data_IF_832727378442
#
_entry.id   IF_832727378442
#
_cell.length_a   1.000
_cell.length_b   1.000
_cell.length_c   1.000
_cell.angle_alpha   90.00
_cell.angle_beta   90.00
_cell.angle_gamma   90.00
#
_symmetry.space_group_name_H-M   'P 1'
#
loop_
_entity.id
_entity.type
_entity.pdbx_description
1 polymer ?
#
# COMPACT_ATOMS: atom_id res chain seq x y z
N UNK A 1 29.02 36.90 15.65
CA UNK A 1 28.54 36.36 14.49
C UNK A 1 26.58 35.90 15.23
N UNK A 2 26.04 36.65 14.27
CA UNK A 2 24.54 35.77 14.75
C UNK A 2 24.35 34.59 13.98
N UNK A 3 24.40 33.41 14.73
CA UNK A 3 24.47 32.22 14.27
C UNK A 3 22.54 32.07 13.16
N UNK A 4 22.90 32.70 11.87
CA UNK A 4 21.55 32.33 10.49
C UNK A 4 21.25 30.95 10.86
N UNK A 5 20.06 30.56 11.58
CA UNK A 5 19.29 29.55 11.59
C UNK A 5 18.98 29.06 10.26
N UNK A 6 19.60 29.11 8.70
CA UNK A 6 19.13 28.55 7.74
C UNK A 6 17.54 27.69 7.80
N UNK A 7 16.29 28.03 7.56
CA UNK A 7 15.59 27.49 7.50
C UNK A 7 15.70 26.02 7.14
N UNK A 8 15.25 25.13 7.19
CA UNK A 8 14.98 23.57 6.88
C UNK A 8 14.39 23.46 6.15
N UNK A 9 15.35 23.35 4.50
CA UNK A 9 14.24 23.01 3.40
C UNK A 9 14.34 21.13 3.45
N UNK A 10 12.98 21.23 3.02
CA UNK A 10 12.55 20.09 2.35
C UNK A 10 11.86 20.09 1.76
N UNK A 11 11.54 19.22 0.44
CA UNK A 11 10.63 19.29 -0.82
C UNK A 11 9.56 17.77 -0.81
N UNK A 12 8.61 17.84 -0.52
CA UNK A 12 7.64 16.87 -0.96
C UNK A 12 7.16 17.13 -1.98
N UNK A 13 6.93 15.60 -2.62
CA UNK A 13 6.47 15.30 -3.89
C UNK A 13 5.41 14.02 -3.52
N UNK A 14 4.27 14.43 -4.56
CA UNK A 14 3.15 13.57 -4.42
C UNK A 14 4.01 12.61 -5.07
N UNK A 15 3.78 11.12 -4.98
CA UNK A 15 3.52 10.01 -5.79
C UNK A 15 2.24 9.62 -6.48
N UNK A 16 1.13 10.33 -6.44
CA UNK A 16 -0.27 9.45 -6.40
C UNK A 16 -0.72 9.23 -7.93
N UNK A 17 -0.08 10.34 -8.96
CA UNK A 17 -0.67 10.21 -10.11
C UNK A 17 0.07 8.80 -10.89
N UNK A 18 -0.51 8.48 -12.25
CA UNK A 18 0.18 7.87 -13.16
C UNK A 18 0.85 6.72 -12.40
N UNK A 19 -0.05 5.76 -11.84
CA UNK A 19 0.00 3.97 -11.40
C UNK A 19 -0.35 3.66 -12.30
N UNK A 20 0.18 1.96 -12.35
CA UNK A 20 -0.84 0.83 -13.39
C UNK A 20 -0.61 0.42 -12.61
N UNK A 21 -2.12 -0.89 -13.03
CA UNK A 21 -1.83 -2.23 -11.99
C UNK A 21 -2.17 -3.46 -13.16
N UNK A 22 -1.83 -4.62 -12.62
CA UNK A 22 -2.45 -6.36 -13.29
C UNK A 22 -2.67 -6.95 -12.41
N UNK A 23 -3.21 -8.02 -12.75
CA UNK A 23 -3.05 -9.22 -12.19
C UNK A 23 -1.74 -9.87 -12.38
N UNK A 24 -1.03 -10.61 -11.05
CA UNK A 24 0.43 -11.02 -11.08
C UNK A 24 0.45 -12.22 -12.00
N UNK A 25 1.00 -12.09 -13.28
CA UNK A 25 1.47 -12.53 -14.32
C UNK A 25 0.29 -12.77 -15.69
N UNK A 26 0.05 -11.51 -15.84
CA UNK A 26 -0.89 -10.88 -16.59
C UNK A 26 -0.14 -10.14 -17.69
N UNK A 27 -0.29 -10.01 -18.86
CA UNK A 27 0.00 -9.03 -20.04
C UNK A 27 -0.60 -7.69 -19.65
N UNK A 28 -2.21 -7.25 -19.72
CA UNK A 28 -2.47 -6.34 -19.36
C UNK A 28 -2.50 -5.40 -17.95
N UNK A 29 -1.98 -4.30 -18.51
CA UNK A 29 -2.39 -3.14 -17.49
C UNK A 29 -2.83 -1.94 -17.58
N UNK A 30 -3.61 -1.99 -16.35
CA UNK A 30 -4.81 -0.50 -16.58
C UNK A 30 -4.07 0.45 -15.97
N UNK A 31 -4.98 1.58 -15.58
CA UNK A 31 -4.59 2.65 -15.06
C UNK A 31 -5.03 2.57 -13.47
N UNK A 32 -4.31 3.01 -12.83
CA UNK A 32 -4.85 2.67 -11.35
C UNK A 32 -4.77 4.26 -10.52
N UNK A 33 -5.97 4.48 -9.38
CA UNK A 33 -5.95 5.50 -8.62
C UNK A 33 -6.02 5.27 -7.94
N UNK A 34 -4.89 6.51 -6.93
CA UNK A 34 -4.07 6.19 -5.76
C UNK A 34 -4.26 7.42 -5.09
N UNK A 35 -4.85 7.70 -3.81
CA UNK A 35 -5.16 6.46 -3.34
C UNK A 35 -6.16 5.99 -3.54
N UNK A 36 -6.90 4.19 -3.56
CA UNK A 36 -7.26 3.18 -4.21
C UNK A 36 -7.25 2.17 -3.93
N UNK A 37 -7.57 1.18 -4.43
CA UNK A 37 -7.76 -0.24 -4.49
C UNK A 37 -7.65 -1.15 -5.60
N UNK A 38 -7.40 -2.60 -5.62
CA UNK A 38 -7.30 -3.23 -7.36
C UNK A 38 -9.32 -3.24 -7.57
N UNK A 39 -9.82 -3.59 -6.43
CA UNK A 39 -11.22 -3.74 -7.09
C UNK A 39 -11.90 -2.58 -7.07
N UNK A 40 -11.67 -1.25 -6.44
CA UNK A 40 -12.02 -0.48 -7.12
C UNK A 40 -11.65 0.27 -8.54
N UNK A 41 -10.17 0.13 -9.06
CA UNK A 41 -9.80 -0.04 -10.60
C UNK A 41 -10.43 -0.77 -11.33
N UNK A 42 -10.88 -2.20 -10.86
CA UNK A 42 -11.18 -3.28 -11.40
C UNK A 42 -12.76 -2.89 -12.18
N UNK A 43 -13.66 -2.07 -11.29
CA UNK A 43 -15.51 -1.62 -11.01
C UNK A 43 -14.70 -0.44 -12.73
N UNK A 44 -13.94 0.30 -12.13
CA UNK A 44 -13.57 1.61 -13.25
C UNK A 44 -13.59 1.49 -14.50
N UNK A 45 -12.46 0.52 -14.57
CA UNK A 45 -12.37 -0.63 -15.87
C UNK A 45 -13.24 -1.20 -16.39
N UNK A 46 -14.39 -1.89 -15.94
CA UNK A 46 -16.09 -2.49 -16.39
C UNK A 46 -15.44 -4.52 -16.30
N UNK A 47 -14.38 -3.95 -15.45
CA UNK A 47 -13.93 -5.96 -15.61
C UNK A 47 -14.42 -6.26 -14.29
N UNK A 48 -15.12 -5.93 -13.48
CA UNK A 48 -15.76 -5.97 -12.54
C UNK A 48 -17.14 -5.04 -12.51
N UNK A 49 -18.94 -6.28 -12.52
CA UNK A 49 -19.84 -5.39 -11.55
C UNK A 49 -20.00 -4.63 -10.65
N UNK A 50 -20.69 -3.58 -10.42
CA UNK A 50 -20.98 -3.18 -9.24
C UNK A 50 -21.27 -4.20 -8.45
N UNK A 51 -20.57 -4.15 -7.10
CA UNK A 51 -20.27 -5.15 -6.33
C UNK A 51 -21.95 -4.63 -5.20
N UNK A 52 -22.53 -4.07 -5.14
CA UNK A 52 -23.57 -3.33 -4.30
C UNK A 52 -24.66 -3.30 -4.86
N UNK A 53 -24.75 -3.95 -6.15
CA UNK A 53 -26.20 -4.40 -7.10
C UNK A 53 -26.36 -5.60 -6.65
N UNK A 54 -27.37 -5.80 -6.43
CA UNK A 54 -28.17 -7.65 -6.49
C UNK A 54 -27.55 -8.72 -5.48
N UNK A 55 -26.80 -9.49 -6.50
CA UNK A 55 -25.83 -10.82 -6.03
C UNK A 55 -24.81 -10.78 -6.45
N UNK A 56 -24.46 -9.60 -7.09
CA UNK A 56 -23.27 -9.41 -7.48
C UNK A 56 -22.09 -9.42 -6.80
N UNK A 57 -22.01 -9.52 -5.52
CA UNK A 57 -21.00 -9.62 -4.09
C UNK A 57 -20.04 -11.23 -4.24
N UNK A 58 -20.88 -12.45 -5.32
CA UNK A 58 -20.31 -13.29 -5.40
C UNK A 58 -19.31 -13.39 -6.57
N UNK A 59 -19.65 -12.31 -7.37
CA UNK A 59 -19.06 -12.48 -9.10
C UNK A 59 -17.71 -11.75 -8.67
N UNK A 60 -17.66 -11.23 -7.59
CA UNK A 60 -16.27 -10.17 -7.03
C UNK A 60 -15.03 -10.93 -5.82
N UNK A 61 -15.57 -12.38 -5.95
CA UNK A 61 -15.09 -12.51 -5.15
C UNK A 61 -13.39 -13.58 -5.37
N UNK A 62 -13.42 -13.42 -6.91
CA UNK A 62 -12.25 -13.92 -7.08
C UNK A 62 -10.76 -13.28 -6.96
N UNK A 63 -10.88 -11.99 -6.64
CA UNK A 63 -9.87 -11.03 -6.54
C UNK A 63 -9.06 -11.15 -5.19
N UNK A 64 -9.56 -11.96 -4.30
CA UNK A 64 -9.07 -12.21 -3.24
C UNK A 64 -8.05 -12.99 -3.00
N UNK A 65 -8.44 -14.26 -4.49
CA UNK A 65 -7.11 -15.37 -4.40
C UNK A 65 -6.05 -14.50 -5.14
N UNK A 66 -6.17 -13.41 -6.07
CA UNK A 66 -5.19 -12.95 -6.76
C UNK A 66 -4.17 -12.41 -6.34
N UNK A 67 -2.77 -12.54 -7.07
CA UNK A 67 -1.88 -11.10 -6.45
C UNK A 67 -1.94 -9.95 -6.97
N UNK A 68 -1.55 -9.10 -7.57
CA UNK A 68 -1.91 -8.20 -7.82
C UNK A 68 -0.18 -6.98 -7.66
N UNK A 69 0.31 -6.81 -9.14
CA UNK A 69 1.24 -5.60 -9.56
C UNK A 69 0.64 -4.10 -9.34
N UNK A 70 1.72 -3.48 -9.09
CA UNK A 70 1.64 -1.99 -9.38
C UNK A 70 2.57 -1.17 -9.58
N UNK A 71 2.51 -0.70 -10.79
CA UNK A 71 3.87 0.23 -10.94
C UNK A 71 3.73 1.84 -11.66
N UNK A 72 5.16 2.77 -11.54
CA UNK A 72 4.79 3.74 -11.76
C UNK A 72 5.93 4.15 -12.33
N UNK A 73 6.34 4.98 -13.05
CA UNK A 73 7.82 5.80 -13.17
C UNK A 73 7.73 7.35 -12.68
N UNK A 74 8.64 8.24 -12.52
CA UNK A 74 8.30 9.19 -11.55
C UNK A 74 10.24 9.93 -12.01
N UNK A 75 10.39 10.91 -12.66
CA UNK A 75 10.89 11.91 -12.49
C UNK A 75 12.28 12.48 -11.12
N UNK A 76 13.15 12.42 -10.90
CA UNK A 76 14.34 13.00 -10.11
C UNK A 76 15.19 13.68 -10.73
N UNK A 77 15.32 15.55 -9.81
CA UNK A 77 16.48 15.99 -10.79
C UNK A 77 17.75 16.17 -9.83
N UNK A 78 18.61 16.78 -10.48
CA UNK A 78 20.05 17.08 -10.19
C UNK A 78 19.81 17.96 -8.76
N UNK A 79 18.97 18.86 -8.64
CA UNK A 79 18.66 19.49 -7.51
C UNK A 79 18.33 18.67 -6.32
N UNK A 80 16.97 17.84 -6.49
CA UNK A 80 16.62 16.94 -5.92
C UNK A 80 17.77 15.90 -4.64
N UNK A 81 18.58 15.59 -5.91
CA UNK A 81 19.58 14.43 -5.43
C UNK A 81 21.14 15.38 -4.92
N UNK A 82 20.66 16.96 -4.77
CA UNK A 82 21.48 17.44 -3.40
C UNK A 82 21.47 17.84 -2.16
N UNK A 83 20.18 17.37 -1.93
CA UNK A 83 19.62 16.92 -0.56
C UNK A 83 20.49 15.84 0.29
N UNK A 84 20.01 16.36 1.44
CA UNK A 84 21.13 15.45 2.53
C UNK A 84 20.53 13.94 2.41
N UNK A 85 19.65 13.92 2.47
CA UNK A 85 18.52 12.62 2.67
C UNK A 85 17.39 12.62 1.98
N UNK A 86 16.47 11.09 1.85
CA UNK A 86 15.66 10.97 0.84
C UNK A 86 14.48 9.95 1.52
N UNK A 87 13.42 9.96 1.60
CA UNK A 87 12.81 8.47 1.88
C UNK A 87 11.16 8.88 1.27
N UNK A 88 10.92 8.00 0.88
CA UNK A 88 9.29 7.69 0.21
C UNK A 88 8.37 7.39 1.58
N UNK A 89 7.24 7.83 1.72
CA UNK A 89 6.64 7.11 2.99
C UNK A 89 4.75 7.15 2.27
N UNK A 90 4.77 5.32 2.82
CA UNK A 90 3.82 4.65 2.25
C UNK A 90 2.85 5.44 3.51
N UNK A 91 1.82 6.31 3.78
CA UNK A 91 1.11 6.44 4.67
C UNK A 91 -0.19 4.80 4.77
N UNK A 92 -0.37 3.87 4.06
CA UNK A 92 -0.87 2.70 4.12
C UNK A 92 -0.78 1.75 2.45
N UNK A 93 -0.37 1.00 3.06
CA UNK A 93 -0.18 -0.14 1.88
C UNK A 93 -1.70 -1.27 2.71
N UNK A 94 -2.27 -1.66 2.04
CA UNK A 94 -3.40 -3.18 1.92
C UNK A 94 -3.04 -4.48 1.21
N UNK A 95 -2.57 -5.63 1.84
CA UNK A 95 -1.35 -5.70 3.42
C UNK A 95 -0.76 -6.33 3.17
N UNK A 96 -0.35 -7.21 2.56
CA UNK A 96 0.97 -8.52 2.25
C UNK A 96 1.56 -7.68 1.27
N UNK A 97 2.78 -7.05 0.84
CA UNK A 97 2.99 -6.09 -0.04
C UNK A 97 4.93 -5.96 0.21
N UNK A 98 5.82 -6.79 -0.88
CA UNK A 98 6.68 -6.38 -1.32
C UNK A 98 6.98 -4.99 -2.15
N UNK A 99 7.45 -3.88 -2.01
CA UNK A 99 8.12 -2.91 -2.77
C UNK A 99 9.14 -2.62 -3.51
N UNK A 100 9.13 -2.37 -4.29
CA UNK A 100 10.75 -2.63 -5.21
C UNK A 100 10.79 -0.80 -5.60
N UNK A 101 12.35 -0.07 -5.94
CA UNK A 101 12.54 0.99 -6.39
C UNK A 101 13.73 0.94 -7.11
N UNK A 102 14.01 1.14 -8.77
CA UNK A 102 14.52 0.64 -9.26
C UNK A 102 15.09 -0.87 -9.47
N UNK A 103 14.57 -1.81 -9.41
CA UNK A 103 14.76 -2.95 -8.98
C UNK A 103 15.75 -3.73 -7.87
N UNK A 104 15.63 -2.93 -6.54
CA UNK A 104 15.79 -2.91 -5.72
C UNK A 104 14.70 -3.04 -4.61
N UNK A 105 14.30 -4.40 -3.93
CA UNK A 105 13.56 -4.13 -2.88
C UNK A 105 13.77 -3.34 -1.29
N UNK A 106 13.02 -2.55 -1.12
CA UNK A 106 13.15 -1.29 0.06
C UNK A 106 12.13 -1.19 0.91
N UNK A 107 11.00 -2.45 1.30
CA UNK A 107 10.47 -2.41 1.79
C UNK A 107 9.20 -3.86 1.84
N UNK A 108 8.95 -4.93 2.51
CA UNK A 108 8.30 -6.17 2.72
C UNK A 108 7.25 -5.59 3.94
N UNK A 109 6.07 -5.40 3.66
CA UNK A 109 4.60 -5.29 4.98
C UNK A 109 3.66 -6.37 4.62
N UNK A 110 3.14 -6.08 6.10
CA UNK A 110 2.12 -7.21 6.75
C UNK A 110 1.27 -6.66 7.30
N UNK A 111 0.93 -5.02 7.24
CA UNK A 111 0.16 -4.36 8.07
C UNK A 111 -0.45 -3.11 8.10
N UNK A 112 -1.78 -3.15 7.55
CA UNK A 112 -2.38 -2.28 6.47
C UNK A 112 -2.44 -0.67 7.64
N UNK A 113 -1.89 -0.99 8.83
CA UNK A 113 -2.45 0.34 9.72
C UNK A 113 -1.36 1.18 10.22
N UNK A 114 -0.23 0.37 9.64
CA UNK A 114 1.21 1.10 9.98
C UNK A 114 1.37 1.85 8.39
N UNK A 115 1.89 3.24 8.53
CA UNK A 115 2.71 3.89 7.71
C UNK A 115 4.25 3.88 7.80
N UNK A 116 4.78 3.73 6.63
CA UNK A 116 6.05 3.02 6.57
C UNK A 116 7.00 4.24 5.86
N UNK A 117 8.12 4.89 6.53
CA UNK A 117 9.30 5.87 5.75
C UNK A 117 10.22 5.05 5.63
N UNK A 118 10.55 5.42 4.21
CA UNK A 118 11.37 4.15 3.85
C UNK A 118 12.59 4.91 2.95
N UNK A 119 13.80 4.70 3.91
CA UNK A 119 14.77 6.09 3.10
C UNK A 119 15.62 5.38 1.92
N UNK A 120 15.46 6.23 0.96
CA UNK A 120 15.82 5.95 -0.57
C UNK A 120 16.85 6.65 -1.11
N UNK A 121 17.24 7.68 -0.83
CA UNK A 121 18.32 8.63 -1.10
C UNK A 121 19.82 7.75 -1.92
N UNK A 122 20.14 6.31 -1.66
CA UNK A 122 21.15 5.86 -1.93
C UNK A 122 20.74 5.02 -3.35
N UNK A 123 19.68 4.80 -3.42
CA UNK A 123 18.74 3.87 -4.90
C UNK A 123 18.30 4.81 -5.72
N UNK A 124 17.70 5.82 -5.31
CA UNK A 124 17.51 7.32 -6.71
C UNK A 124 18.82 7.57 -7.37
N UNK A 125 18.19 8.39 -8.85
CA UNK A 125 18.89 8.29 -9.83
C UNK A 125 18.70 9.71 -10.08
N UNK A 126 19.39 10.18 -10.75
CA UNK A 126 18.49 11.20 -11.65
C UNK A 126 18.30 10.54 -12.95
N UNK A 127 16.92 11.54 -13.26
CA UNK A 127 16.27 11.39 -14.29
C UNK A 127 15.46 10.24 -14.09
N UNK A 128 14.70 9.42 -14.66
CA UNK A 128 13.58 8.54 -14.28
C UNK A 128 13.30 7.44 -13.24
N UNK A 129 12.73 7.01 -12.60
CA UNK A 129 12.65 6.22 -11.12
C UNK A 129 11.80 5.49 -11.73
N UNK A 130 11.44 4.35 -10.94
CA UNK A 130 11.02 2.62 -11.24
C UNK A 130 10.29 2.59 -10.26
N UNK A 131 9.46 2.73 -9.48
CA UNK A 131 8.92 2.07 -8.58
C UNK A 131 7.44 1.17 -8.89
N UNK A 132 7.93 -0.30 -7.84
CA UNK A 132 7.13 -1.26 -9.04
C UNK A 132 6.66 -2.02 -7.15
N UNK A 133 5.15 -2.45 -6.72
CA UNK A 133 4.53 -2.92 -5.89
C UNK A 133 3.78 -4.04 -6.19
N UNK A 134 4.05 -5.26 -5.49
CA UNK A 134 3.34 -6.43 -5.64
C UNK A 134 2.38 -6.69 -3.78
N UNK A 135 1.38 -7.29 -4.40
CA UNK A 135 0.30 -7.18 -3.20
C UNK A 135 0.38 -8.48 -3.30
N UNK A 136 0.30 -9.13 -2.49
CA UNK A 136 0.17 -10.91 -2.54
C UNK A 136 -1.27 -10.51 -1.53
N UNK A 137 -2.12 -11.53 -1.93
CA UNK A 137 -3.45 -12.11 -1.75
C UNK A 137 -3.68 -12.53 -0.32
N UNK A 138 -4.39 -11.48 0.53
CA UNK A 138 -4.01 -11.65 1.88
C UNK A 138 -5.06 -13.54 2.58
N UNK A 139 -5.35 -14.58 1.76
CA UNK A 139 -5.81 -15.28 1.67
C UNK A 139 -4.53 -16.36 1.29
N UNK A 140 -4.02 -16.07 0.54
CA UNK A 140 -3.00 -17.42 -0.17
C UNK A 140 -2.41 -17.16 0.77
N UNK A 141 -1.91 -15.97 1.11
CA UNK A 141 -0.84 -15.63 2.24
C UNK A 141 -0.79 -16.23 3.64
N UNK A 142 -1.51 -16.13 4.08
CA UNK A 142 -1.89 -16.95 5.66
C UNK A 142 -2.63 -18.14 5.91
N UNK A 143 -3.11 -18.48 4.58
CA UNK A 143 -3.54 -20.40 4.67
C UNK A 143 -2.77 -20.48 5.60
N UNK A 144 -1.43 -21.10 5.40
CA UNK A 144 -0.37 -21.66 6.18
C UNK A 144 -0.16 -21.36 7.23
N UNK A 145 -0.62 -20.17 7.99
CA UNK A 145 -0.67 -20.01 9.63
C UNK A 145 -1.53 -20.53 9.77
N UNK A 146 -3.11 -20.06 9.09
CA UNK A 146 -4.11 -20.98 9.62
C UNK A 146 -4.26 -22.50 9.80
N UNK A 147 -3.54 -22.94 8.53
CA UNK A 147 -3.36 -24.62 8.42
C UNK A 147 -2.41 -25.04 9.41
N UNK A 148 -1.49 -24.45 10.23
CA UNK A 148 -0.69 -24.66 11.33
C UNK A 148 -1.15 -24.20 12.81
N UNK A 149 -1.76 -23.57 12.74
CA UNK A 149 -2.35 -22.93 14.25
C UNK A 149 -2.89 -23.65 15.11
N UNK A 150 -3.50 -25.07 14.69
CA UNK A 150 -4.13 -26.48 15.23
C UNK A 150 -5.65 -25.84 15.80
N UNK A 151 -6.34 -24.83 15.40
CA UNK A 151 -7.31 -24.99 15.64
C UNK A 151 -7.95 -24.04 14.54
N UNK A 152 -9.51 -23.82 14.66
CA UNK A 152 -10.38 -22.95 13.64
C UNK A 152 -10.92 -21.80 14.74
N UNK A 153 -10.34 -20.41 14.41
CA UNK A 153 -10.82 -19.12 15.21
C UNK A 153 -12.59 -19.11 15.19
N UNK A 154 -12.93 -18.86 15.74
CA UNK A 154 -14.74 -18.73 15.86
C UNK A 154 -15.23 -17.58 15.55
N UNK A 155 -14.45 -16.59 14.22
CA UNK A 155 -14.73 -15.38 13.76
C UNK A 155 -16.21 -16.05 12.81
N UNK A 156 -17.26 -15.74 13.50
CA UNK A 156 -18.12 -15.79 13.03
C UNK A 156 -18.46 -14.74 11.69
N UNK A 157 -17.84 -13.77 11.52
CA UNK A 157 -18.56 -12.41 11.00
C UNK A 157 -17.33 -12.35 9.48
N UNK A 158 -16.54 -13.36 9.97
CA UNK A 158 -15.70 -13.56 8.18
C UNK A 158 -16.25 -14.35 7.69
N UNK A 159 -16.94 -14.01 6.19
CA UNK A 159 -18.08 -14.76 5.24
C UNK A 159 -17.12 -15.91 4.95
N UNK A 160 -15.69 -16.22 5.28
CA UNK A 160 -15.40 -17.36 4.87
C UNK A 160 -15.45 -18.62 5.78
N UNK A 161 -15.03 -19.33 4.71
CA UNK A 161 -15.15 -21.20 5.78
C UNK A 161 -14.17 -21.22 6.53
N UNK A 162 -13.00 -20.87 5.70
CA UNK A 162 -11.73 -20.59 6.47
C UNK A 162 -11.27 -19.27 7.01
N UNK A 163 -11.30 -18.67 8.20
CA UNK A 163 -11.50 -17.86 9.07
C UNK A 163 -9.93 -17.44 8.84
N UNK A 164 -9.90 -16.51 8.17
CA UNK A 164 -8.68 -15.79 7.96
C UNK A 164 -8.28 -14.25 8.34
N UNK A 165 -9.39 -13.59 8.42
CA UNK A 165 -9.40 -12.32 9.49
C UNK A 165 -8.39 -12.46 10.42
N UNK A 166 -8.46 -12.99 11.01
CA UNK A 166 -7.55 -12.95 12.43
C UNK A 166 -6.47 -12.73 12.39
N UNK A 167 -5.60 -13.58 11.66
CA UNK A 167 -4.29 -13.94 10.78
C UNK A 167 -3.87 -12.82 10.44
N UNK A 168 -4.80 -11.55 9.74
CA UNK A 168 -4.08 -10.50 8.89
C UNK A 168 -4.51 -9.02 9.75
N UNK A 169 -3.28 -8.55 10.04
CA UNK A 169 -3.15 -7.13 10.61
C UNK A 169 -4.07 -6.06 9.40
N UNK A 170 -5.57 -6.23 9.13
CA UNK A 170 -5.83 -6.02 7.95
C UNK A 170 -7.20 -5.40 8.63
N UNK A 171 -8.39 -4.09 7.61
CA UNK A 171 -9.44 -4.00 8.50
C UNK A 171 -10.29 -5.22 8.54
N UNK A 172 -11.12 -5.65 9.75
CA UNK A 172 -11.67 -7.02 9.34
C UNK A 172 -12.81 -7.10 8.77
N UNK A 173 -14.00 -5.77 8.55
CA UNK A 173 -15.02 -5.79 7.79
C UNK A 173 -14.12 -6.09 6.45
N UNK A 174 -13.02 -6.13 6.09
CA UNK A 174 -13.10 -7.01 4.58
C UNK A 174 -13.44 -8.01 4.36
N UNK A 175 -13.27 -8.62 5.40
CA UNK A 175 -13.83 -10.26 5.24
C UNK A 175 -15.37 -10.81 5.48
N UNK A 176 -15.84 -9.34 5.21
CA UNK A 176 -17.49 -9.40 5.73
C UNK A 176 -18.05 -9.02 7.14
N UNK A 177 -19.07 -8.72 7.54
CA UNK A 177 -19.36 -8.57 8.56
C UNK A 177 -21.51 -8.90 8.66
N UNK A 178 -21.97 -9.21 9.74
CA UNK A 178 -23.05 -8.89 9.51
C UNK A 178 -24.10 -8.06 8.89
N UNK A 179 -23.70 -6.63 8.85
CA UNK A 179 -24.04 -5.50 8.07
C UNK A 179 -23.32 -5.35 6.66
N UNK A 180 -22.27 -5.93 6.64
CA UNK A 180 -21.69 -5.91 5.32
C UNK A 180 -20.65 -6.61 4.25
N UNK A 181 -20.95 -6.20 3.20
CA UNK A 181 -20.28 -7.33 1.96
C UNK A 181 -18.90 -7.82 2.06
N UNK A 182 -18.22 -8.80 1.41
CA UNK A 182 -16.91 -9.13 1.97
C UNK A 182 -16.72 -8.76 0.38
N UNK A 183 -15.45 -7.66 0.44
CA UNK A 183 -14.35 -7.14 -0.30
C UNK A 183 -13.17 -7.27 0.37
N UNK A 184 -12.18 -8.41 -0.13
CA UNK A 184 -11.30 -8.55 1.05
C UNK A 184 -10.29 -7.52 0.46
N UNK A 185 -10.31 -6.23 0.00
CA UNK A 185 -9.54 -4.98 -0.74
C UNK A 185 -8.10 -5.41 -0.56
N UNK A 186 -7.08 -4.91 -1.61
CA UNK A 186 -5.52 -4.70 -1.57
C UNK A 186 -5.35 -3.58 -2.62
N UNK A 187 -4.18 -2.63 -2.18
CA UNK A 187 -4.05 -2.01 -3.06
C UNK A 187 -3.24 -0.42 -2.21
N UNK A 188 -2.93 0.40 -2.55
CA UNK A 188 -2.55 1.74 -2.22
C UNK A 188 -3.83 2.56 -1.71
N UNK A 189 -3.65 2.25 -0.34
CA UNK A 189 -5.27 2.62 0.17
C UNK A 189 -5.02 4.20 0.59
N UNK A 190 -3.78 4.39 1.07
CA UNK A 190 -3.29 5.81 1.32
C UNK A 190 -2.80 6.64 0.35
N UNK A 191 -2.50 8.42 0.45
CA UNK A 191 -1.23 8.58 -0.60
C UNK A 191 0.02 7.75 -0.01
N UNK A 192 0.84 8.24 -1.46
CA UNK A 192 2.35 8.42 -1.22
C UNK A 192 2.88 9.21 -1.47
N UNK A 193 3.98 9.83 -1.07
CA UNK A 193 4.78 10.68 -1.03
C UNK A 193 6.15 10.54 -1.17
N UNK A 194 7.17 11.47 -1.94
CA UNK A 194 8.76 11.42 -1.72
C UNK A 194 9.45 12.69 -1.05
N UNK A 195 10.12 12.65 0.21
CA UNK A 195 10.52 13.48 0.82
C UNK A 195 11.96 13.64 0.71
N UNK A 196 12.39 15.25 0.56
CA UNK A 196 13.66 15.61 0.14
C UNK A 196 13.97 16.12 1.45
N UNK A 197 15.06 15.86 2.28
CA UNK A 197 15.36 17.05 3.83
C UNK A 197 16.80 17.39 3.61
N UNK A 198 17.39 18.79 4.35
CA UNK A 198 18.74 18.50 4.88
C UNK A 198 18.58 18.76 6.66
N UNK A 199 19.62 17.96 7.01
CA UNK A 199 20.39 18.00 8.15
C UNK A 199 19.52 16.62 9.43
N UNK A 200 18.04 17.16 9.14
CA UNK A 200 17.23 16.78 10.21
C UNK A 200 15.83 16.51 9.68
N UNK A 201 15.06 15.71 10.47
CA UNK A 201 13.84 16.17 10.47
C UNK A 201 13.10 16.03 11.88
N UNK A 202 11.97 16.24 11.80
CA UNK A 202 11.00 15.99 13.00
C UNK A 202 10.02 14.78 12.76
N UNK A 203 9.97 13.69 13.51
CA UNK A 203 9.52 12.55 12.95
C UNK A 203 8.38 12.28 13.78
N UNK A 204 8.55 12.96 15.24
CA UNK A 204 7.14 13.11 15.79
C UNK A 204 7.08 14.20 16.63
N UNK A 205 5.81 14.99 17.21
CA UNK A 205 5.81 16.30 18.23
C UNK A 205 4.70 15.87 19.02
N UNK A 206 4.74 15.80 19.80
CA UNK A 206 3.99 15.19 21.31
C UNK A 206 3.67 16.32 22.47
N UNK A 207 3.18 17.15 22.39
CA UNK A 207 2.55 17.75 23.78
C UNK A 207 1.85 17.74 24.75
N UNK A 208 2.70 17.50 25.75
CA UNK A 208 2.17 16.28 26.81
C UNK A 208 1.27 16.97 28.02
N UNK A 209 0.47 17.53 28.47
CA UNK A 209 -0.40 18.49 29.11
C UNK A 209 0.16 17.81 30.21
N UNK A 210 0.57 18.84 31.03
CA UNK A 210 0.71 18.39 32.18
C UNK A 210 -0.40 18.90 33.66
N UNK A 211 -0.93 18.39 34.06
CA UNK A 211 -1.75 18.59 35.56
C UNK A 211 -1.65 19.94 35.78
#
# INVERSE_FOLDING_TARGET
MPLFLMAQYSEIISLNEGWQFSQVNDSVWYDADVPGSVQADLIKHEVLPDPFYATNEKDIQWIENEDWDYRKTFVVNADQLNHDDAYIFFEGLDTHADVFLNGARILQTENMFIGHKVPVKNILKEGENKLYIRFYSPIKRMMPARETFGYEYPAGNDHRDEKLSVYNRKAPYHFGWDWGIRIVQMGIWKPVTLNFYDKARIDDYYVKQSS
#
